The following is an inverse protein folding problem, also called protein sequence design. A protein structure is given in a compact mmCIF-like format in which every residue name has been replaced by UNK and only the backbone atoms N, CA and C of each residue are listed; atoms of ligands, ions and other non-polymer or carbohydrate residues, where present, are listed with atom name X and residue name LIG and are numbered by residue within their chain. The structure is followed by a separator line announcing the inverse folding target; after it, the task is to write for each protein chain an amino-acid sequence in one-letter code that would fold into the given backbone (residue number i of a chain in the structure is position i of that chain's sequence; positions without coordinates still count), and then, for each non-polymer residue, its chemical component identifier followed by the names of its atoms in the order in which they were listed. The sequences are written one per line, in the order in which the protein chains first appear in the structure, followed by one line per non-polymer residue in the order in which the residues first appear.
data_IF_090850062164
#
_entry.id   IF_090850062164
#
_cell.length_a   1.000
_cell.length_b   1.000
_cell.length_c   1.000
_cell.angle_alpha   90.00
_cell.angle_beta   90.00
_cell.angle_gamma   90.00
#
_symmetry.space_group_name_H-M   'P 1'
#
loop_
_entity.id
_entity.type
_entity.pdbx_description
1 polymer ?
#
# COMPACT_ATOMS: atom_id res chain seq x y z
N UNK A 1 -9.14 -14.56 8.13
CA UNK A 1 -8.87 -14.73 7.32
C UNK A 1 -9.55 -14.27 6.00
N UNK A 2 -10.37 -13.72 6.26
CA UNK A 2 -10.70 -12.51 4.67
C UNK A 2 -11.08 -11.28 5.40
N UNK A 3 -10.45 -10.63 5.99
CA UNK A 3 -10.38 -9.22 6.69
C UNK A 3 -9.57 -8.61 5.25
N UNK A 4 -9.73 -6.88 5.10
CA UNK A 4 -9.27 -6.71 4.27
C UNK A 4 -10.34 -6.13 2.98
N UNK A 5 -10.00 -5.90 1.46
CA UNK A 5 -10.43 -5.50 0.78
C UNK A 5 -10.24 -6.58 -0.26
N UNK A 6 -9.33 -7.76 -0.29
CA UNK A 6 -9.31 -8.59 -1.27
C UNK A 6 -9.95 -9.67 -1.20
N UNK A 7 -10.76 -10.09 -2.27
CA UNK A 7 -11.22 -11.34 -2.55
C UNK A 7 -11.01 -12.45 -3.26
N UNK A 8 -10.65 -11.60 -4.59
CA UNK A 8 -10.17 -12.64 -5.60
C UNK A 8 -10.13 -12.20 -6.66
N UNK A 9 -8.87 -12.43 -7.50
CA UNK A 9 -8.12 -12.32 -8.58
C UNK A 9 -9.03 -11.37 -9.86
N UNK A 10 -9.52 -10.59 -10.26
CA UNK A 10 -10.68 -10.91 -11.55
C UNK A 10 -10.24 -10.85 -12.67
N UNK A 11 -8.98 -11.60 -13.02
CA UNK A 11 -8.89 -11.58 -14.44
C UNK A 11 -8.58 -13.65 -13.65
N UNK A 12 -8.32 -14.29 -13.02
CA UNK A 12 -8.08 -15.62 -13.23
C UNK A 12 -8.92 -16.64 -12.00
N UNK A 13 -9.98 -15.49 -11.18
CA UNK A 13 -10.82 -16.07 -10.03
C UNK A 13 -9.69 -16.96 -8.85
N UNK A 14 -8.48 -16.53 -8.75
CA UNK A 14 -7.82 -17.33 -7.76
C UNK A 14 -7.91 -16.36 -6.16
N UNK A 15 -8.39 -17.08 -5.50
CA UNK A 15 -9.35 -16.66 -4.24
C UNK A 15 -7.48 -15.98 -3.08
N UNK A 16 -6.40 -16.68 -3.53
CA UNK A 16 -5.11 -16.30 -2.61
C UNK A 16 -5.09 -15.21 -3.43
N UNK A 17 -4.13 -14.68 -2.83
CA UNK A 17 -3.51 -13.07 -3.08
C UNK A 17 -2.22 -13.52 -3.67
N UNK A 18 -2.18 -12.76 -5.10
CA UNK A 18 -1.18 -12.99 -5.83
C UNK A 18 0.05 -12.44 -5.03
N UNK A 19 1.11 -12.49 -5.69
CA UNK A 19 2.87 -12.25 -5.31
C UNK A 19 3.51 -11.31 -6.11
N UNK A 20 2.84 -10.20 -6.14
CA UNK A 20 3.72 -9.06 -6.93
C UNK A 20 5.37 -8.64 -6.69
N UNK A 21 5.94 -9.53 -6.99
CA UNK A 21 7.59 -9.54 -6.87
C UNK A 21 7.80 -8.57 -8.49
N UNK A 22 7.68 -7.26 -8.32
CA UNK A 22 7.33 -6.27 -8.82
C UNK A 22 8.62 -5.33 -8.36
N UNK A 23 9.44 -4.24 -9.17
CA UNK A 23 9.66 -2.87 -8.75
C UNK A 23 8.95 -2.16 -8.88
N UNK A 24 8.54 -1.88 -10.31
CA UNK A 24 7.62 -0.95 -10.85
C UNK A 24 6.14 -1.07 -11.34
N UNK A 25 5.31 -0.49 -11.93
CA UNK A 25 4.20 -0.61 -12.63
C UNK A 25 4.14 0.53 -14.06
N UNK A 26 3.62 -0.36 -15.03
CA UNK A 26 2.45 0.60 -16.04
C UNK A 26 1.96 1.58 -16.27
N UNK A 27 2.63 2.79 -16.46
CA UNK A 27 1.49 3.81 -16.95
C UNK A 27 1.09 3.42 -18.12
N UNK A 28 -0.45 3.98 -18.21
CA UNK A 28 -1.31 3.85 -19.64
C UNK A 28 -0.60 4.82 -20.56
N UNK A 29 -0.60 5.89 -19.87
CA UNK A 29 0.07 6.88 -20.96
C UNK A 29 0.83 8.29 -19.74
N UNK A 30 1.15 9.05 -20.47
CA UNK A 30 2.02 10.51 -19.63
C UNK A 30 0.69 11.16 -18.47
N UNK A 31 -0.69 10.95 -19.30
CA UNK A 31 -1.58 12.04 -18.32
C UNK A 31 -1.61 11.02 -17.15
N UNK A 32 -2.22 10.08 -17.03
CA UNK A 32 -2.29 8.65 -16.04
C UNK A 32 -0.95 8.68 -15.20
N UNK A 33 0.20 8.82 -15.73
CA UNK A 33 1.40 9.30 -14.55
C UNK A 33 0.89 10.33 -14.06
N UNK A 34 0.64 11.36 -14.51
CA UNK A 34 0.33 12.46 -14.12
C UNK A 34 -0.12 12.87 -13.30
N UNK A 35 -1.31 12.18 -12.84
CA UNK A 35 -2.70 11.79 -12.09
C UNK A 35 -2.33 11.51 -10.66
N UNK A 36 -1.48 10.27 -11.12
CA UNK A 36 -0.68 9.51 -9.92
C UNK A 36 -0.09 9.83 -9.10
N UNK A 37 1.00 10.66 -10.05
CA UNK A 37 1.74 11.40 -8.73
C UNK A 37 1.32 12.77 -8.20
N UNK A 38 0.21 13.51 -8.52
CA UNK A 38 -0.49 14.65 -8.26
C UNK A 38 -1.60 14.03 -6.64
N UNK A 39 -1.82 12.37 -6.94
CA UNK A 39 -2.56 12.17 -5.90
C UNK A 39 -4.55 12.40 -6.34
N UNK A 40 -4.59 12.65 -7.76
CA UNK A 40 -5.56 13.03 -8.24
C UNK A 40 -6.14 11.55 -8.59
N UNK A 41 -5.46 10.63 -8.28
CA UNK A 41 -5.83 8.95 -9.23
C UNK A 41 -4.85 7.59 -8.23
N UNK A 42 -5.66 7.00 -7.73
CA UNK A 42 -5.17 5.98 -6.47
C UNK A 42 -4.47 5.17 -7.62
N UNK A 43 -3.40 4.86 -7.29
CA UNK A 43 -2.88 3.77 -8.08
C UNK A 43 -1.07 3.36 -7.27
N UNK A 44 -0.56 1.96 -8.31
CA UNK A 44 0.83 2.03 -7.71
C UNK A 44 1.68 2.21 -8.82
N UNK A 45 2.69 3.22 -8.38
CA UNK A 45 3.76 3.47 -9.17
C UNK A 45 5.43 2.60 -9.24
N UNK A 46 5.53 2.32 -7.67
CA UNK A 46 6.74 1.88 -7.91
C UNK A 46 6.45 1.17 -6.24
N UNK A 47 7.19 -0.39 -5.92
CA UNK A 47 6.72 -1.25 -4.98
C UNK A 47 7.36 -0.66 -3.26
N UNK A 48 8.43 0.35 -3.63
CA UNK A 48 8.68 1.30 -2.58
C UNK A 48 8.11 1.99 -1.61
N UNK A 49 6.54 2.30 -2.21
CA UNK A 49 6.22 3.25 -1.68
C UNK A 49 4.89 2.31 -1.68
N UNK A 50 3.90 1.38 -2.61
CA UNK A 50 3.03 0.54 -2.62
C UNK A 50 3.23 -0.94 -3.78
N UNK A 51 2.54 -1.67 -2.74
CA UNK A 51 2.29 -3.19 -3.40
C UNK A 51 0.79 -3.80 -3.22
N UNK A 52 0.60 -4.16 -4.21
CA UNK A 52 -1.25 -4.84 -3.99
C UNK A 52 -0.77 -6.15 -3.18
N UNK A 53 0.13 -6.61 -3.23
CA UNK A 53 0.04 -7.86 -2.21
C UNK A 53 0.58 -7.38 -0.50
N UNK A 54 1.63 -6.47 -0.49
CA UNK A 54 1.41 -5.44 0.72
C UNK A 54 0.43 -4.71 0.92
N UNK A 55 -0.41 -4.31 0.44
CA UNK A 55 -2.02 -3.73 0.81
C UNK A 55 -3.03 -4.61 1.02
N UNK A 56 -2.67 -5.71 0.16
CA UNK A 56 -4.20 -6.53 0.79
C UNK A 56 -3.57 -6.84 2.25
N UNK A 57 -2.56 -6.97 2.40
CA UNK A 57 -2.03 -7.34 4.36
C UNK A 57 -1.91 -5.99 5.25
N UNK A 58 -1.82 -5.01 4.62
CA UNK A 58 -2.28 -3.88 5.23
C UNK A 58 -3.64 -3.55 5.57
N UNK A 59 -4.28 -3.42 5.03
CA UNK A 59 -5.63 -3.45 5.32
C UNK A 59 -6.62 -4.54 6.12
N UNK A 60 -5.86 -6.20 5.88
CA UNK A 60 -6.55 -7.01 7.05
C UNK A 60 -5.71 -6.47 8.09
N UNK A 61 -4.63 -5.91 8.64
CA UNK A 61 -4.23 -5.32 9.73
C UNK A 61 -4.84 -4.29 10.42
N UNK A 62 -5.11 -3.45 9.46
CA UNK A 62 -5.87 -2.31 9.49
C UNK A 62 -7.49 -2.44 10.29
N UNK A 63 -7.99 -3.07 9.66
CA UNK A 63 -9.30 -4.21 9.63
C UNK A 63 -9.22 -5.15 11.14
N UNK A 64 -8.12 -5.69 12.06
CA UNK A 64 -8.06 -6.36 12.52
C UNK A 64 -7.82 -5.79 14.22
N UNK A 65 -6.88 -4.32 14.15
CA UNK A 65 -6.20 -3.51 14.96
C UNK A 65 -7.75 -2.46 14.79
N UNK A 66 -8.66 -2.03 14.24
CA UNK A 66 -9.85 -1.23 14.20
C UNK A 66 -9.43 0.36 13.84
N UNK A 67 -8.19 -0.23 13.13
CA UNK A 67 -7.37 1.41 12.54
C UNK A 67 -7.80 1.87 11.35
N UNK A 68 -7.71 3.06 11.32
CA UNK A 68 -7.76 3.23 9.67
C UNK A 68 -7.34 3.37 8.65
N UNK A 69 -6.03 2.89 8.79
CA UNK A 69 -5.08 2.55 8.06
C UNK A 69 -3.90 1.70 8.68
N UNK A 70 -3.05 0.75 7.60
CA UNK A 70 -1.31 0.59 8.00
C UNK A 70 -0.97 0.70 7.28
N UNK A 71 0.75 0.39 7.71
CA UNK A 71 1.61 0.58 6.77
C UNK A 71 2.43 -0.59 6.99
N UNK A 72 3.26 -1.56 5.66
CA UNK A 72 3.99 -2.54 6.12
C UNK A 72 5.24 -2.03 5.58
N UNK A 73 6.29 -2.14 6.63
CA UNK A 73 7.62 -1.72 6.29
C UNK A 73 8.61 -3.41 6.50
N UNK A 74 9.76 -3.41 6.16
CA UNK A 74 10.84 -4.33 6.30
C UNK A 74 11.12 -5.04 7.91
N UNK A 75 10.64 -4.38 8.82
CA UNK A 75 11.20 -4.75 9.91
C UNK A 75 10.02 -3.84 11.21
N UNK A 76 9.81 -4.50 12.50
CA UNK A 76 9.56 -3.65 13.43
C UNK A 76 10.34 -2.77 13.90
N UNK A 77 11.72 -2.47 13.69
CA UNK A 77 12.49 -1.26 14.14
C UNK A 77 11.96 -0.56 13.13
N UNK A 78 12.13 -0.87 11.35
CA UNK A 78 11.65 0.34 10.52
C UNK A 78 10.22 1.02 11.31
N UNK A 79 8.91 0.05 11.85
CA UNK A 79 7.90 0.43 12.19
C UNK A 79 8.13 1.68 13.20
N UNK A 80 8.77 0.81 14.28
CA UNK A 80 8.76 1.95 15.29
C UNK A 80 9.41 3.60 14.88
N UNK A 81 10.27 3.58 13.76
CA UNK A 81 11.38 4.86 13.47
C UNK A 81 10.43 5.06 12.73
N UNK A 82 9.84 4.91 12.10
CA UNK A 82 8.98 5.55 10.92
C UNK A 82 7.68 6.55 11.83
N UNK A 83 7.12 5.42 12.51
CA UNK A 83 6.28 6.26 13.65
C UNK A 83 6.27 6.94 14.46
N UNK A 84 7.89 7.59 15.10
CA UNK A 84 8.20 8.83 15.45
C UNK A 84 8.62 9.60 14.28
N UNK A 85 9.43 9.17 13.56
CA UNK A 85 9.96 10.15 12.68
C UNK A 85 8.73 11.18 11.96
N UNK A 86 7.41 10.09 11.14
CA UNK A 86 6.78 10.93 10.49
C UNK A 86 5.63 11.54 11.34
N UNK A 87 5.36 11.05 12.80
CA UNK A 87 4.46 11.77 13.86
C UNK A 87 5.19 12.80 14.35
N UNK A 88 6.50 13.25 14.48
CA UNK A 88 7.35 14.29 14.68
C UNK A 88 6.91 16.30 13.83
N UNK A 89 6.53 15.87 12.93
CA UNK A 89 6.96 16.60 11.26
C UNK A 89 5.52 18.08 12.24
N UNK A 90 4.90 17.74 13.16
CA UNK A 90 4.27 18.94 13.62
C UNK A 90 4.82 19.38 15.01
N UNK A 91 6.19 19.90 14.78
CA UNK A 91 6.63 21.09 15.86
C UNK A 91 7.69 22.04 15.66
N UNK A 92 7.61 22.20 14.51
CA UNK A 92 8.41 23.63 13.62
C UNK A 92 7.99 24.49 12.26
N UNK A 93 7.04 25.62 13.12
CA UNK A 93 6.22 26.70 11.96
C UNK A 93 5.04 26.40 11.79
#
# INVERSE_FOLDING_TARGET
MHGGNWRADPVSGAVAVPIYQTTSYQFQDTGHADRLFALDEIGHIYTRVSNPTQDALETRIAALEGGAAALLLSSGQAASAYSVLSGTTRMMR
#
